data_IF_699044572857
#
_entry.id   IF_699044572857
#
_cell.length_a   1.000
_cell.length_b   1.000
_cell.length_c   1.000
_cell.angle_alpha   90.00
_cell.angle_beta   90.00
_cell.angle_gamma   90.00
#
_symmetry.space_group_name_H-M   'P 1'
#
loop_
_entity.id
_entity.type
_entity.pdbx_description
1 polymer ?
#
# COMPACT_ATOMS: atom_id res chain seq x y z
N UNK A 1 6.00 10.42 -18.25
CA UNK A 1 6.90 10.74 -16.81
C UNK A 1 8.29 9.50 -17.40
N UNK A 2 9.20 9.44 -17.77
CA UNK A 2 10.59 8.80 -17.94
C UNK A 2 11.16 7.99 -16.36
N UNK A 3 10.12 7.11 -16.17
CA UNK A 3 10.74 6.47 -14.24
C UNK A 3 12.63 6.65 -13.99
N UNK A 4 13.16 7.87 -13.94
CA UNK A 4 14.52 7.75 -13.90
C UNK A 4 14.79 6.63 -12.72
N UNK A 5 15.17 5.36 -12.77
CA UNK A 5 15.70 4.41 -11.87
C UNK A 5 17.14 4.98 -11.12
N UNK A 6 16.32 5.22 -10.04
CA UNK A 6 17.03 6.33 -8.83
C UNK A 6 17.30 5.37 -8.19
N UNK A 7 19.23 4.85 -8.69
CA UNK A 7 19.62 4.11 -7.68
C UNK A 7 19.60 4.52 -5.85
N UNK A 8 19.69 3.02 -5.26
CA UNK A 8 19.63 3.76 -3.79
C UNK A 8 21.28 4.42 -3.44
N UNK A 9 22.48 3.90 -3.98
CA UNK A 9 22.87 5.04 -3.50
C UNK A 9 23.14 6.52 -4.15
N UNK A 10 22.35 6.68 -5.12
CA UNK A 10 21.82 8.21 -5.68
C UNK A 10 20.95 8.54 -4.38
N UNK A 11 20.17 7.96 -4.48
CA UNK A 11 19.08 8.55 -3.25
C UNK A 11 19.46 9.13 -2.23
N UNK A 12 21.03 7.62 -1.31
CA UNK A 12 21.07 8.12 -0.17
C UNK A 12 22.12 9.36 -0.38
N UNK A 13 22.63 9.76 -1.27
CA UNK A 13 23.42 10.80 -1.14
C UNK A 13 22.60 12.20 -1.44
N UNK A 14 21.83 12.15 -2.70
CA UNK A 14 20.57 12.89 -1.99
C UNK A 14 19.71 13.59 -0.65
N UNK A 15 19.55 12.43 0.18
CA UNK A 15 18.98 12.65 1.00
C UNK A 15 20.08 12.96 2.51
N UNK A 16 21.51 12.53 2.17
CA UNK A 16 22.46 13.30 2.68
C UNK A 16 23.08 14.75 2.53
N UNK A 17 22.54 15.16 1.03
CA UNK A 17 23.50 16.47 0.61
C UNK A 17 22.07 17.37 1.56
N UNK A 18 21.42 17.51 2.22
CA UNK A 18 20.38 17.90 2.80
C UNK A 18 20.67 18.43 4.14
N UNK A 19 21.51 17.38 4.93
CA UNK A 19 22.24 17.81 6.35
C UNK A 19 23.69 18.70 6.51
N UNK A 20 23.58 19.63 7.07
CA UNK A 20 24.60 19.51 7.34
C UNK A 20 25.70 18.75 7.91
N UNK A 21 25.11 17.86 8.99
CA UNK A 21 25.90 17.07 9.90
C UNK A 21 25.39 16.13 10.27
N UNK A 22 26.47 14.78 10.15
CA UNK A 22 26.02 13.43 10.72
C UNK A 22 26.08 13.07 11.62
N UNK A 23 25.42 12.63 12.81
CA UNK A 23 25.76 12.50 13.80
C UNK A 23 26.70 11.11 13.89
N UNK A 24 26.40 10.36 13.25
CA UNK A 24 27.03 9.25 13.57
C UNK A 24 29.20 9.15 13.60
N UNK A 25 29.67 8.44 14.36
CA UNK A 25 30.88 8.00 14.70
C UNK A 25 31.73 7.95 13.62
N UNK A 26 30.83 6.98 12.47
CA UNK A 26 31.54 7.16 11.26
C UNK A 26 30.71 7.19 10.34
N UNK A 27 30.43 8.53 9.32
CA UNK A 27 29.42 8.25 8.44
C UNK A 27 29.61 7.91 7.20
N UNK A 28 30.70 7.36 6.74
CA UNK A 28 30.44 6.41 5.52
C UNK A 28 30.09 5.15 6.27
N UNK A 29 29.99 4.29 7.39
CA UNK A 29 29.15 3.38 7.80
C UNK A 29 27.68 3.62 7.81
N UNK A 30 27.85 5.15 8.62
CA UNK A 30 26.10 5.71 8.07
C UNK A 30 25.50 5.90 6.66
N UNK A 31 26.35 5.80 5.42
CA UNK A 31 25.79 6.11 4.32
C UNK A 31 25.87 4.69 3.95
N UNK A 32 26.52 3.99 4.20
CA UNK A 32 26.59 2.58 3.91
C UNK A 32 25.20 1.80 4.31
N UNK A 33 24.84 2.00 5.68
CA UNK A 33 23.63 1.58 6.26
C UNK A 33 22.29 2.50 5.26
N UNK A 34 22.36 3.59 4.93
CA UNK A 34 21.15 4.08 4.49
C UNK A 34 21.00 3.59 2.95
N UNK A 35 22.35 3.31 2.54
CA UNK A 35 22.16 2.64 0.96
C UNK A 35 21.26 0.99 0.88
N UNK A 36 22.07 0.30 1.84
CA UNK A 36 21.47 -0.83 2.52
C UNK A 36 19.94 -0.74 2.72
N UNK A 37 19.59 0.28 3.57
CA UNK A 37 17.94 0.11 3.92
C UNK A 37 17.50 0.48 2.40
N UNK A 38 17.92 1.55 1.86
CA UNK A 38 16.98 2.18 0.55
C UNK A 38 16.66 0.96 -0.12
N UNK A 39 17.96 0.39 -0.47
CA UNK A 39 17.74 -1.01 -1.83
C UNK A 39 16.97 -1.99 -1.70
N UNK A 40 16.04 -2.01 -0.07
CA UNK A 40 14.79 -2.84 0.11
C UNK A 40 13.50 -2.13 -0.20
N UNK A 41 13.60 -0.98 -0.92
CA UNK A 41 12.24 -0.17 -0.55
C UNK A 41 11.71 0.00 -2.57
N UNK A 42 10.88 0.08 -2.76
CA UNK A 42 10.73 0.40 -4.31
C UNK A 42 11.10 1.51 -5.06
N UNK A 43 10.99 1.66 -6.03
CA UNK A 43 11.47 2.54 -6.31
C UNK A 43 10.60 4.11 -6.55
N UNK A 44 9.45 4.10 -6.48
CA UNK A 44 8.64 5.06 -6.36
C UNK A 44 8.51 5.75 -4.85
N UNK A 45 8.62 4.94 -3.91
CA UNK A 45 9.41 4.94 -2.66
C UNK A 45 10.57 6.01 -2.43
N UNK A 46 11.87 5.34 -3.31
CA UNK A 46 12.57 6.05 -3.59
C UNK A 46 12.62 7.48 -3.77
N UNK A 47 11.96 7.64 -4.47
CA UNK A 47 11.49 9.08 -5.30
C UNK A 47 10.91 9.93 -4.60
N UNK A 48 9.99 9.64 -3.77
CA UNK A 48 9.49 10.35 -2.63
C UNK A 48 10.34 10.46 -1.55
N UNK A 49 11.21 9.59 -1.10
CA UNK A 49 12.04 9.85 0.04
C UNK A 49 13.22 10.80 -0.45
N UNK A 50 13.74 11.00 -1.58
CA UNK A 50 14.63 12.23 -2.04
C UNK A 50 13.75 13.70 -2.54
N UNK A 51 12.67 13.67 -2.11
CA UNK A 51 12.15 15.11 -2.25
C UNK A 51 12.17 16.08 -0.99
N UNK A 52 12.73 17.43 -1.51
CA UNK A 52 13.05 18.14 -0.78
C UNK A 52 12.05 18.67 0.63
N UNK A 53 10.42 18.74 0.04
CA UNK A 53 9.82 19.04 0.87
C UNK A 53 8.33 18.11 1.17
N UNK A 54 8.90 16.64 0.78
CA UNK A 54 8.17 15.54 1.51
C UNK A 54 8.46 14.03 1.49
N UNK A 55 9.97 14.46 1.21
CA UNK A 55 10.60 13.51 1.34
C UNK A 55 11.23 13.37 2.94
N UNK A 56 12.85 12.65 3.11
CA UNK A 56 13.19 12.47 4.83
C UNK A 56 13.50 13.38 4.68
N UNK A 57 14.17 14.55 4.38
CA UNK A 57 14.69 15.75 4.62
C UNK A 57 13.57 16.59 5.28
N UNK A 58 12.72 16.43 4.89
CA UNK A 58 11.11 17.31 5.02
C UNK A 58 10.28 16.59 6.97
N UNK A 59 10.41 15.09 6.84
CA UNK A 59 9.46 14.61 7.87
C UNK A 59 10.74 14.53 8.69
N UNK A 60 12.20 14.31 8.84
CA UNK A 60 13.03 14.17 9.90
C UNK A 60 14.44 15.44 9.85
N UNK A 61 14.04 16.10 10.56
CA UNK A 61 15.29 16.88 11.29
C UNK A 61 16.70 16.89 11.39
N UNK A 62 16.39 15.53 11.68
CA UNK A 62 18.48 15.03 12.04
C UNK A 62 18.71 13.62 11.53
N UNK A 63 19.10 13.40 10.85
CA UNK A 63 19.70 12.43 10.42
C UNK A 63 20.16 10.73 11.30
N UNK A 64 18.41 10.27 11.05
CA UNK A 64 18.65 8.86 12.15
C UNK A 64 18.02 7.91 11.33
N UNK A 65 18.82 6.84 10.97
CA UNK A 65 18.23 5.83 10.23
C UNK A 65 17.17 5.27 10.74
N UNK A 66 17.15 4.40 11.79
CA UNK A 66 15.74 4.03 12.41
C UNK A 66 14.47 5.36 12.16
N UNK A 67 14.59 6.38 12.42
CA UNK A 67 13.43 7.12 11.78
C UNK A 67 13.58 7.66 10.35
N UNK A 68 14.43 7.16 9.22
CA UNK A 68 14.64 7.23 8.13
C UNK A 68 13.64 5.66 7.95
N UNK A 69 13.85 4.61 8.32
CA UNK A 69 13.00 3.25 8.90
C UNK A 69 11.80 3.53 8.74
N UNK A 70 11.33 4.28 9.65
CA UNK A 70 10.01 4.25 10.07
C UNK A 70 8.99 4.88 8.61
N UNK A 71 9.83 6.24 8.51
CA UNK A 71 9.17 6.61 6.99
C UNK A 71 9.23 6.10 6.16
N UNK A 72 10.28 5.35 5.87
CA UNK A 72 10.35 4.37 4.63
C UNK A 72 9.16 3.44 4.49
N UNK A 73 8.82 2.47 5.55
CA UNK A 73 8.27 1.62 6.20
C UNK A 73 6.99 2.15 6.04
N UNK A 74 6.36 3.36 6.08
CA UNK A 74 4.76 3.47 6.32
C UNK A 74 4.83 4.05 4.75
N UNK A 75 5.39 4.47 3.88
CA UNK A 75 5.51 4.72 2.14
C UNK A 75 4.90 3.55 1.52
N UNK A 76 6.21 2.68 2.22
CA UNK A 76 6.12 0.92 1.35
C UNK A 76 5.04 0.84 1.42
N UNK A 77 4.05 0.60 2.57
CA UNK A 77 2.78 -0.05 2.94
C UNK A 77 1.70 0.79 2.30
N UNK A 78 1.72 2.19 2.28
CA UNK A 78 1.09 3.23 1.43
C UNK A 78 1.01 2.75 0.27
N UNK A 79 2.17 2.18 -0.30
CA UNK A 79 2.77 2.44 -2.09
C UNK A 79 1.87 0.72 -2.17
N UNK A 80 1.98 -0.28 -1.50
CA UNK A 80 1.19 -1.48 -1.18
C UNK A 80 -0.26 -1.75 -1.25
N UNK A 81 -1.07 -1.06 -0.89
CA UNK A 81 -1.89 -0.78 -0.16
C UNK A 81 -3.05 -0.73 -1.53
N UNK A 82 -2.22 0.39 -2.09
CA UNK A 82 -2.80 1.71 -3.54
C UNK A 82 -2.19 0.69 -5.15
N UNK A 83 -1.32 -0.16 -4.68
CA UNK A 83 -1.03 -1.13 -6.04
C UNK A 83 -2.51 -2.03 -5.81
N UNK A 84 -2.76 -2.51 -4.40
CA UNK A 84 -3.77 -3.60 -4.38
C UNK A 84 -4.73 -3.10 -4.90
N UNK A 85 -5.42 -1.68 -4.53
CA UNK A 85 -6.86 -0.86 -4.57
C UNK A 85 -6.38 -0.90 -6.33
N UNK A 86 -5.34 -0.62 -7.31
CA UNK A 86 -5.34 -0.27 -8.41
C UNK A 86 -5.52 -1.87 -9.23
N UNK A 87 -5.10 -3.21 -8.97
CA UNK A 87 -5.18 -4.05 -9.30
C UNK A 87 -6.37 -5.16 -9.30
N UNK A 88 -7.02 -4.56 -7.99
CA UNK A 88 -8.45 -5.17 -7.53
C UNK A 88 -9.30 -4.38 -8.36
N UNK A 89 -9.21 -3.16 -9.15
CA UNK A 89 -10.27 -2.64 -9.77
C UNK A 89 -9.88 -2.79 -10.97
N UNK A 90 -8.89 -3.30 -11.72
CA UNK A 90 -8.30 -3.90 -12.96
C UNK A 90 -8.37 -5.42 -13.09
N UNK A 91 -8.29 -5.96 -12.46
CA UNK A 91 -9.17 -7.35 -11.89
C UNK A 91 -10.42 -7.53 -12.72
N UNK A 92 -10.23 -8.44 -13.82
CA UNK A 92 -11.30 -8.39 -14.63
C UNK A 92 -12.51 -9.24 -13.86
N UNK A 93 -13.47 -8.86 -13.69
CA UNK A 93 -14.73 -9.46 -12.73
C UNK A 93 -14.94 -10.68 -13.79
N UNK A 94 -14.86 -11.93 -13.23
CA UNK A 94 -15.41 -13.18 -13.89
C UNK A 94 -16.73 -12.59 -14.83
N UNK A 95 -17.25 -13.20 -16.24
CA UNK A 95 -18.47 -12.94 -16.52
C UNK A 95 -19.16 -13.27 -15.54
N UNK A 96 -20.49 -12.76 -15.56
CA UNK A 96 -21.99 -13.04 -14.53
C UNK A 96 -21.96 -14.57 -15.23
N UNK A 97 -22.08 -15.54 -14.18
CA UNK A 97 -22.48 -17.00 -14.72
C UNK A 97 -23.81 -16.91 -15.63
N UNK A 98 -24.03 -17.74 -16.67
CA UNK A 98 -25.19 -17.55 -17.73
C UNK A 98 -26.59 -17.59 -16.58
N UNK A 99 -27.57 -17.03 -16.81
CA UNK A 99 -28.50 -17.00 -15.79
C UNK A 99 -29.20 -18.30 -16.40
N UNK A 100 -29.40 -19.26 -15.36
CA UNK A 100 -29.76 -20.70 -15.13
C UNK A 100 -31.18 -20.47 -14.87
N UNK A 101 -32.61 -20.53 -15.99
CA UNK A 101 -33.71 -20.80 -15.35
C UNK A 101 -34.07 -21.27 -14.58
N UNK A 102 -33.82 -22.66 -13.68
CA UNK A 102 -34.27 -23.35 -12.97
C UNK A 102 -34.01 -22.61 -11.67
N UNK A 103 -32.69 -22.30 -11.85
CA UNK A 103 -31.96 -21.55 -10.46
C UNK A 103 -32.61 -20.55 -10.18
N UNK A 104 -33.32 -19.35 -10.89
CA UNK A 104 -34.04 -17.97 -10.87
C UNK A 104 -35.78 -18.93 -10.17
N UNK A 105 -36.19 -19.70 -11.03
CA UNK A 105 -37.42 -20.49 -10.60
C UNK A 105 -37.38 -21.04 -9.17
N UNK A 106 -36.16 -21.20 -8.57
CA UNK A 106 -36.10 -21.77 -7.64
C UNK A 106 -35.55 -20.46 -6.46
N UNK A 107 -34.94 -20.22 -6.65
CA UNK A 107 -34.94 -18.53 -5.99
C UNK A 107 -36.47 -18.03 -5.73
N UNK A 108 -37.25 -17.44 -6.79
CA UNK A 108 -38.19 -17.02 -6.71
C UNK A 108 -39.37 -17.79 -6.38
N UNK A 109 -39.11 -18.88 -6.17
CA UNK A 109 -40.22 -19.73 -5.24
C UNK A 109 -39.72 -19.82 -3.89
N UNK A 110 -38.57 -19.50 -3.68
CA UNK A 110 -37.69 -19.89 -1.73
C UNK A 110 -38.19 -18.15 -0.98
N UNK A 111 -38.16 -17.67 -2.20
CA UNK A 111 -38.24 -15.65 -1.95
C UNK A 111 -40.01 -15.73 -1.89
N UNK A 112 -40.39 -16.24 -2.27
CA UNK A 112 -42.21 -16.13 -2.02
C UNK A 112 -42.52 -16.82 -0.79
N UNK A 113 -42.06 -17.88 -0.48
CA UNK A 113 -42.43 -18.60 0.40
C UNK A 113 -41.60 -18.41 1.95
N UNK A 114 -40.82 -17.13 1.85
CA UNK A 114 -39.91 -16.88 2.90
C UNK A 114 -40.93 -15.80 2.98
N UNK A 115 -41.46 -14.74 2.23
CA UNK A 115 -42.50 -13.52 2.56
C UNK A 115 -43.65 -13.95 2.88
N UNK A 116 -44.46 -15.22 2.60
CA UNK A 116 -45.26 -15.95 2.65
C UNK A 116 -44.82 -16.34 4.51
N UNK A 117 -44.62 -16.63 4.80
CA UNK A 117 -43.87 -17.34 6.39
C UNK A 117 -43.34 -15.82 7.15
N UNK A 118 -42.98 -14.45 6.55
CA UNK A 118 -42.79 -13.29 7.28
C UNK A 118 -43.89 -12.98 7.61
N UNK A 119 -45.11 -12.96 6.92
CA UNK A 119 -46.66 -12.34 6.76
C UNK A 119 -47.26 -13.12 7.44
N UNK A 120 -46.94 -14.18 7.62
CA UNK A 120 -47.25 -15.20 8.79
C UNK A 120 -46.94 -14.99 9.99
N UNK A 121 -45.92 -13.87 10.39
CA UNK A 121 -45.27 -13.70 12.22
C UNK A 121 -44.43 -14.84 12.20
N UNK A 122 -43.78 -15.64 11.64
CA UNK A 122 -43.18 -16.57 12.00
C UNK A 122 -41.68 -15.97 11.61
N UNK A 123 -40.78 -15.25 12.33
CA UNK A 123 -39.60 -14.60 12.47
C UNK A 123 -38.89 -15.84 12.49
N UNK A 124 -37.37 -15.65 12.34
CA UNK A 124 -36.33 -16.71 12.29
C UNK A 124 -36.31 -17.01 13.94
N UNK A 125 -36.39 -18.44 14.10
CA UNK A 125 -36.08 -18.99 15.37
C UNK A 125 -34.28 -18.87 15.29
N UNK A 126 -33.81 -17.67 16.23
CA UNK A 126 -32.39 -17.80 16.91
C UNK A 126 -32.11 -19.26 17.81
N UNK A 127 -31.55 -19.44 16.86
CA UNK A 127 -30.51 -20.90 17.21
C UNK A 127 -29.50 -20.53 17.21
#
# INVERSE_FOLDING_TARGET
MTSINLSAAEAARKILGFYDTIPAMDPKAFAAGLVEILSNYPQAVLERAVSPSRGLAGAVSYPNLAKFKEHLDAWRDEYYLDQDRIERANRKRLPEPEPDPEMEARIAKGLRELADQLRRGIGPSTV
#
